data_IF_363638283650
#
_entry.id   IF_363638283650
#
_cell.length_a   1.000
_cell.length_b   1.000
_cell.length_c   1.000
_cell.angle_alpha   90.00
_cell.angle_beta   90.00
_cell.angle_gamma   90.00
#
_symmetry.space_group_name_H-M   'P 1'
#
loop_
_entity.id
_entity.type
_entity.pdbx_description
1 polymer ?
#
# COMPACT_ATOMS: atom_id res chain seq x y z
N UNK A 1 4.94 -1.57 -79.97
CA UNK A 1 6.03 -1.22 -79.45
C UNK A 1 5.19 -0.15 -78.31
N UNK A 2 4.99 -0.32 -77.00
CA UNK A 2 5.20 0.13 -75.87
C UNK A 2 4.45 -0.52 -74.63
N UNK A 3 5.74 -1.10 -73.76
CA UNK A 3 5.18 -2.07 -72.69
C UNK A 3 4.81 -0.60 -71.45
N UNK A 4 4.39 -0.84 -70.46
CA UNK A 4 4.50 -0.05 -69.33
C UNK A 4 3.31 -0.38 -68.46
N UNK A 5 3.14 -0.18 -67.42
CA UNK A 5 3.98 -0.95 -66.24
C UNK A 5 2.64 -1.32 -64.81
N UNK A 6 3.16 -2.69 -64.64
CA UNK A 6 2.57 -3.19 -63.44
C UNK A 6 2.80 -2.49 -62.05
N UNK A 7 1.52 -1.75 -61.48
CA UNK A 7 1.55 -0.93 -60.30
C UNK A 7 1.26 -1.78 -58.96
N UNK A 8 2.22 -1.89 -58.79
CA UNK A 8 1.94 -3.13 -57.06
C UNK A 8 1.69 -1.67 -56.23
N UNK A 9 0.67 -2.18 -55.67
CA UNK A 9 -0.01 -1.32 -54.25
C UNK A 9 0.59 -1.92 -53.50
N UNK A 10 1.45 -1.29 -52.65
CA UNK A 10 2.06 -1.45 -51.35
C UNK A 10 0.47 -1.36 -50.41
N UNK A 11 -0.13 -2.16 -49.72
CA UNK A 11 -0.92 -2.15 -48.43
C UNK A 11 -0.08 -1.80 -47.76
N UNK A 12 -0.08 -0.56 -47.17
CA UNK A 12 0.36 -0.05 -45.45
C UNK A 12 -0.45 -0.81 -44.38
N UNK A 13 -0.01 -1.69 -43.66
CA UNK A 13 -0.70 -2.02 -42.79
C UNK A 13 -0.17 -0.74 -41.55
N UNK A 14 -1.56 -0.27 -41.65
CA UNK A 14 -1.05 0.75 -40.37
C UNK A 14 -1.79 -0.12 -39.02
N UNK A 15 -0.72 -0.09 -37.92
CA UNK A 15 -0.91 -1.13 -36.84
C UNK A 15 -1.21 0.21 -35.88
N UNK A 16 -1.96 0.23 -35.09
CA UNK A 16 -2.33 1.22 -33.91
C UNK A 16 -1.16 0.94 -33.03
N UNK A 17 -0.50 1.99 -32.37
CA UNK A 17 -0.04 1.92 -31.50
C UNK A 17 -0.36 2.35 -30.49
N UNK A 18 -0.73 1.31 -29.85
CA UNK A 18 -1.81 1.46 -28.12
C UNK A 18 -0.16 2.35 -26.99
N UNK A 19 -0.89 3.85 -27.28
CA UNK A 19 -0.13 4.13 -26.04
C UNK A 19 -0.40 3.57 -24.55
N UNK A 20 0.40 2.88 -23.92
CA UNK A 20 0.38 2.62 -23.12
C UNK A 20 0.68 4.11 -21.62
N UNK A 21 -0.75 3.74 -21.26
CA UNK A 21 -0.96 4.98 -20.30
C UNK A 21 0.05 4.89 -19.13
N UNK A 22 0.67 5.45 -18.19
CA UNK A 22 1.45 5.47 -17.27
C UNK A 22 1.02 5.06 -16.35
N UNK A 23 1.15 3.79 -15.78
CA UNK A 23 0.77 3.01 -14.46
C UNK A 23 1.01 4.20 -13.52
N UNK A 24 -0.07 4.73 -13.13
CA UNK A 24 0.15 5.20 -11.61
C UNK A 24 0.25 4.24 -10.64
N UNK A 25 1.77 4.41 -10.14
CA UNK A 25 1.57 3.27 -8.76
C UNK A 25 0.92 4.23 -7.60
N UNK A 26 0.33 3.41 -6.87
CA UNK A 26 -0.55 4.11 -5.46
C UNK A 26 0.49 4.73 -4.77
N UNK A 27 0.13 5.88 -4.45
CA UNK A 27 1.47 7.09 -3.68
C UNK A 27 1.62 5.58 -2.96
N UNK A 28 2.98 6.29 -2.34
CA UNK A 28 4.23 5.14 -1.30
C UNK A 28 3.88 5.11 -0.02
N UNK A 29 3.71 3.79 0.94
CA UNK A 29 2.90 3.91 1.75
C UNK A 29 4.13 4.23 2.62
N UNK A 30 3.79 4.85 4.09
CA UNK A 30 5.19 5.37 4.87
C UNK A 30 4.50 3.91 6.06
N UNK A 31 5.77 3.51 6.29
CA UNK A 31 6.58 2.00 6.87
C UNK A 31 7.02 2.44 8.20
N UNK A 32 6.12 1.69 9.19
CA UNK A 32 7.34 1.58 10.52
C UNK A 32 7.15 0.78 11.27
N UNK A 33 8.63 0.09 11.58
CA UNK A 33 7.99 -1.07 12.89
C UNK A 33 8.73 -0.94 14.06
N UNK A 34 8.55 -1.31 15.04
CA UNK A 34 9.32 -1.75 15.90
C UNK A 34 9.45 -2.58 17.41
N UNK A 35 8.99 -3.05 18.82
CA UNK A 35 9.28 -4.19 19.15
C UNK A 35 7.55 -3.74 20.27
N UNK A 36 7.28 -4.54 20.17
CA UNK A 36 6.21 -4.48 21.71
C UNK A 36 6.85 -4.88 22.93
N UNK A 37 6.39 -4.62 24.11
CA UNK A 37 7.09 -4.44 25.63
C UNK A 37 7.51 -6.13 25.89
N UNK A 38 7.53 -7.23 24.90
CA UNK A 38 7.75 -8.31 25.18
C UNK A 38 8.84 -9.02 24.30
N UNK A 39 8.49 -10.13 23.52
CA UNK A 39 9.04 -10.92 22.69
C UNK A 39 8.79 -10.74 21.17
N UNK A 40 7.39 -9.66 20.86
CA UNK A 40 6.52 -10.23 19.82
C UNK A 40 7.45 -8.34 19.24
N UNK A 41 7.20 -8.25 17.80
CA UNK A 41 7.50 -7.31 16.98
C UNK A 41 6.37 -6.76 16.83
N UNK A 42 5.70 -5.40 15.87
CA UNK A 42 4.86 -4.93 15.28
C UNK A 42 5.57 -3.95 13.62
N UNK A 43 4.51 -3.95 12.91
CA UNK A 43 4.49 -3.25 11.69
C UNK A 43 3.70 -2.41 11.60
N UNK A 44 3.38 -1.13 10.89
CA UNK A 44 2.66 -0.27 10.25
C UNK A 44 2.54 0.17 9.14
N UNK A 45 1.61 0.25 8.47
CA UNK A 45 1.47 0.99 7.27
C UNK A 45 0.79 1.71 6.61
N UNK A 46 0.67 2.95 6.57
CA UNK A 46 -0.40 3.61 5.75
C UNK A 46 -0.08 4.36 4.26
N UNK A 47 -1.00 4.54 3.76
CA UNK A 47 -0.99 5.39 2.64
C UNK A 47 -1.91 4.99 1.50
N UNK A 48 -1.97 6.66 0.25
CA UNK A 48 -3.21 6.11 -0.53
C UNK A 48 -3.63 5.26 -1.02
N UNK A 49 -5.40 4.58 -1.07
CA UNK A 49 -5.38 3.54 -1.32
C UNK A 49 -7.08 3.68 -2.27
N UNK A 50 -7.11 3.50 -3.55
CA UNK A 50 -8.39 3.83 -3.89
C UNK A 50 -8.94 5.27 -3.46
N UNK A 51 -8.10 6.65 -3.60
CA UNK A 51 -8.50 7.64 -3.15
C UNK A 51 -9.08 7.69 -1.42
N UNK A 52 -8.62 6.72 -0.71
CA UNK A 52 -8.80 6.56 0.85
C UNK A 52 -7.48 6.43 0.96
N UNK A 53 -7.11 6.46 2.83
CA UNK A 53 -6.40 5.99 3.18
C UNK A 53 -6.28 4.53 3.49
N UNK A 54 -5.24 3.74 3.22
CA UNK A 54 -5.39 2.49 3.77
C UNK A 54 -4.24 1.97 4.92
N UNK A 55 -4.53 1.55 6.28
CA UNK A 55 -3.58 1.29 7.16
C UNK A 55 -3.54 0.17 7.62
N UNK A 56 -2.67 -0.30 7.29
CA UNK A 56 -2.28 -1.37 7.90
C UNK A 56 -1.26 -2.23 9.18
N UNK A 57 -1.75 -2.77 10.35
CA UNK A 57 -1.24 -3.12 11.30
C UNK A 57 -0.92 -4.50 11.78
N UNK A 58 0.66 -4.95 12.20
CA UNK A 58 0.58 -6.56 11.50
C UNK A 58 1.57 -6.38 13.31
N UNK A 59 0.59 -7.38 13.93
CA UNK A 59 1.82 -8.13 14.95
C UNK A 59 2.82 -9.34 14.62
N UNK A 60 3.82 -8.92 14.82
CA UNK A 60 4.67 -9.98 14.04
C UNK A 60 5.44 -10.61 14.99
N UNK A 61 5.23 -12.18 15.61
CA UNK A 61 5.14 -13.04 16.38
C UNK A 61 5.80 -14.57 16.27
N UNK A 62 6.40 -15.12 16.52
CA UNK A 62 6.83 -16.54 16.34
C UNK A 62 5.52 -17.55 17.35
N UNK A 63 4.40 -16.93 17.58
CA UNK A 63 3.75 -17.98 18.75
C UNK A 63 2.69 -18.42 17.49
N UNK A 64 1.84 -19.35 16.98
CA UNK A 64 0.30 -19.26 16.70
C UNK A 64 -0.69 -19.38 17.73
N UNK A 65 -1.57 -19.56 17.70
CA UNK A 65 -2.64 -19.33 18.60
C UNK A 65 -3.21 -18.25 19.39
N UNK A 66 -2.57 -17.09 19.23
CA UNK A 66 -2.37 -16.17 20.23
C UNK A 66 -3.69 -15.49 20.12
N UNK A 67 -4.24 -15.06 21.18
CA UNK A 67 -5.43 -14.08 20.87
C UNK A 67 -5.17 -12.56 21.28
N UNK A 68 -5.12 -11.26 20.77
CA UNK A 68 -4.59 -10.14 20.72
C UNK A 68 -6.26 -9.16 21.00
N UNK A 69 -6.23 -8.04 21.82
CA UNK A 69 -7.43 -7.24 21.66
C UNK A 69 -6.23 -6.00 21.44
N UNK A 70 -6.96 -5.15 20.24
CA UNK A 70 -6.80 -4.19 19.40
C UNK A 70 -7.65 -3.23 19.28
N UNK A 71 -7.25 -2.13 19.43
CA UNK A 71 -8.08 -1.11 18.68
C UNK A 71 -6.97 0.11 17.61
N UNK A 72 -7.32 0.40 16.62
CA UNK A 72 -7.14 1.55 15.78
C UNK A 72 -7.02 3.17 16.38
N UNK A 73 -6.71 4.12 16.15
CA UNK A 73 -7.36 5.44 16.25
C UNK A 73 -7.05 6.32 15.07
N UNK A 74 -7.77 6.96 14.54
CA UNK A 74 -7.23 8.06 13.68
C UNK A 74 -6.88 9.10 14.62
N UNK A 75 -5.91 9.79 14.47
CA UNK A 75 -5.52 11.21 15.28
C UNK A 75 -5.33 12.06 14.18
N UNK A 76 -5.75 12.43 13.34
CA UNK A 76 -5.18 13.60 12.40
C UNK A 76 -6.06 14.50 12.78
N UNK A 77 -4.95 16.10 13.22
CA UNK A 77 -5.54 17.01 13.62
C UNK A 77 -6.75 17.78 12.57
N UNK A 78 -7.71 17.97 12.43
CA UNK A 78 -8.02 18.63 11.36
C UNK A 78 -7.82 20.31 10.94
N UNK A 79 -6.46 21.10 11.76
CA UNK A 79 -5.94 22.12 11.42
C UNK A 79 -4.65 21.82 10.90
N UNK A 80 -3.95 20.93 10.76
CA UNK A 80 -2.82 20.53 10.36
C UNK A 80 -2.41 19.89 9.46
N UNK A 81 -3.79 19.47 8.65
CA UNK A 81 -3.13 18.76 7.53
C UNK A 81 -2.62 17.39 7.54
N UNK A 82 -2.13 16.60 8.96
CA UNK A 82 -1.57 15.64 8.81
C UNK A 82 -2.37 14.48 9.17
N UNK A 83 -2.78 13.39 8.29
CA UNK A 83 -2.75 11.90 9.02
C UNK A 83 -2.36 11.10 9.85
N UNK A 84 -2.73 11.12 11.35
CA UNK A 84 -1.68 10.10 12.25
C UNK A 84 -2.82 8.92 12.53
N UNK A 85 -2.07 7.87 13.05
CA UNK A 85 -2.67 6.83 13.14
C UNK A 85 -2.22 5.90 13.90
N UNK A 86 -2.49 5.31 15.61
CA UNK A 86 -2.12 5.00 16.24
C UNK A 86 -2.97 3.36 16.97
N UNK A 87 -1.95 2.27 16.26
CA UNK A 87 -2.48 1.29 16.96
C UNK A 87 -1.75 0.72 18.13
N UNK A 88 -2.79 0.12 18.67
CA UNK A 88 -2.52 -0.62 20.32
C UNK A 88 -3.43 -2.05 20.46
N UNK A 89 -2.09 -2.82 20.55
CA UNK A 89 -2.65 -4.41 20.91
C UNK A 89 -2.25 -4.75 22.22
N UNK A 90 -3.16 -5.61 22.67
CA UNK A 90 -2.50 -6.25 24.39
C UNK A 90 -2.96 -7.94 23.56
N UNK A 91 -1.67 -8.93 24.34
CA UNK A 91 -1.88 -10.02 23.99
C UNK A 91 -2.92 -10.71 25.29
N UNK A 92 -4.05 -11.51 25.12
CA UNK A 92 -4.70 -11.26 26.12
C UNK A 92 -4.73 -12.29 27.32
N UNK A 93 -3.39 -13.66 27.07
CA UNK A 93 -2.76 -14.22 27.43
C UNK A 93 -1.79 -13.91 28.53
N UNK A 94 -0.33 -12.84 27.97
CA UNK A 94 0.46 -12.72 28.34
C UNK A 94 0.45 -10.91 29.23
N UNK A 95 -0.73 -10.31 28.63
CA UNK A 95 -0.72 -8.93 28.88
C UNK A 95 0.71 -8.11 27.87
N UNK A 96 1.27 -8.51 27.20
CA UNK A 96 2.48 -8.52 26.72
C UNK A 96 1.28 -6.98 25.33
N UNK A 97 2.11 -5.67 25.25
CA UNK A 97 1.50 -4.43 24.44
C UNK A 97 1.98 -4.21 23.24
N UNK A 98 1.79 -3.66 22.44
CA UNK A 98 2.55 -3.43 20.63
C UNK A 98 1.79 -2.01 20.97
N UNK A 99 2.47 -0.94 20.60
CA UNK A 99 1.89 0.23 20.14
C UNK A 99 2.93 1.39 19.00
N UNK A 100 2.17 1.09 17.80
CA UNK A 100 2.53 1.45 16.51
C UNK A 100 1.92 2.99 16.45
N UNK A 101 2.78 3.88 16.05
CA UNK A 101 1.83 4.98 15.09
C UNK A 101 2.50 5.05 14.06
N UNK A 102 1.97 5.60 13.45
CA UNK A 102 2.34 6.12 11.75
C UNK A 102 1.59 7.58 11.50
N UNK A 103 2.79 8.48 10.55
CA UNK A 103 1.86 9.66 9.87
C UNK A 103 1.79 9.86 8.75
N UNK A 104 1.00 10.39 7.47
CA UNK A 104 1.10 10.85 6.70
C UNK A 104 1.82 12.33 6.59
#
# INVERSE_FOLDING_TARGET
>A
MKTLLATTAAVLLAVPVLAAAPASAAGSDVRRSGSCSGRTDWKIKAGPDDGRIEVEAEIDGNRAGQTWRWKLRHDGDALDSRDAFTFRATNRATGETCVARVTL
#
